data_IF_550590901030
#
_entry.id   IF_550590901030
#
_cell.length_a   1.000
_cell.length_b   1.000
_cell.length_c   1.000
_cell.angle_alpha   90.00
_cell.angle_beta   90.00
_cell.angle_gamma   90.00
#
_symmetry.space_group_name_H-M   'P 1'
#
loop_
_entity.id
_entity.type
_entity.pdbx_description
1 polymer ?
#
# COMPACT_ATOMS: atom_id res chain seq x y z
N UNK A 1 -4.16 9.51 -39.61
CA UNK A 1 -5.24 10.15 -38.85
C UNK A 1 -4.45 11.32 -38.11
N UNK A 2 -4.57 12.30 -38.08
CA UNK A 2 -4.17 13.01 -36.69
C UNK A 2 -4.93 13.30 -35.93
N UNK A 3 -4.16 13.96 -34.90
CA UNK A 3 -4.33 14.07 -33.77
C UNK A 3 -3.99 14.99 -32.85
N UNK A 4 -4.41 16.00 -32.28
CA UNK A 4 -3.75 17.07 -31.68
C UNK A 4 -4.05 17.00 -30.09
N UNK A 5 -2.56 16.63 -29.90
CA UNK A 5 -2.39 16.79 -28.30
C UNK A 5 -1.63 18.11 -27.60
N UNK A 6 -2.64 18.71 -26.32
CA UNK A 6 -2.90 19.76 -25.82
C UNK A 6 -2.59 19.66 -24.56
N UNK A 7 -1.51 20.53 -24.29
CA UNK A 7 -1.60 20.17 -22.66
C UNK A 7 -3.02 20.88 -22.02
N UNK A 8 -3.27 20.62 -21.14
CA UNK A 8 -4.62 21.18 -19.76
C UNK A 8 -4.76 23.06 -19.84
N UNK A 9 -3.19 23.13 -20.01
CA UNK A 9 -2.92 25.08 -20.13
C UNK A 9 -3.55 25.44 -21.14
N UNK A 10 -3.31 24.60 -22.14
CA UNK A 10 -3.08 25.25 -24.03
C UNK A 10 -2.04 25.89 -24.30
N UNK A 11 -1.15 25.93 -23.19
CA UNK A 11 0.07 26.80 -23.62
C UNK A 11 1.30 25.56 -24.87
N UNK A 12 0.75 24.18 -24.41
CA UNK A 12 1.76 23.61 -25.77
C UNK A 12 0.57 22.88 -26.06
N UNK A 13 1.00 22.60 -27.57
CA UNK A 13 0.25 21.77 -28.17
C UNK A 13 0.94 21.45 -29.43
N UNK A 14 1.00 20.01 -30.10
CA UNK A 14 1.66 19.10 -31.10
C UNK A 14 0.58 18.41 -31.68
N UNK A 15 0.93 18.16 -33.12
CA UNK A 15 0.35 17.27 -33.97
C UNK A 15 0.79 15.67 -34.19
N UNK A 16 -0.31 14.96 -33.64
CA UNK A 16 0.23 13.58 -34.00
C UNK A 16 -0.14 13.07 -35.38
N UNK A 17 0.76 12.36 -36.06
CA UNK A 17 0.55 12.11 -37.39
C UNK A 17 0.16 10.49 -37.07
N UNK A 18 -0.75 9.71 -37.40
CA UNK A 18 -0.98 8.48 -36.87
C UNK A 18 -1.42 7.81 -37.84
N UNK A 19 -0.80 5.93 -38.02
CA UNK A 19 -1.19 5.56 -38.89
C UNK A 19 -2.66 4.74 -39.05
N UNK A 20 -3.21 4.62 -39.47
CA UNK A 20 -4.64 3.53 -39.57
C UNK A 20 -6.11 4.83 -39.31
N UNK A 21 -6.86 3.66 -38.92
CA UNK A 21 -8.32 4.36 -38.57
C UNK A 21 -8.47 4.57 -36.85
N UNK A 22 -9.57 5.62 -36.56
CA UNK A 22 -9.82 5.80 -35.26
C UNK A 22 -10.30 4.11 -34.64
N UNK A 23 -10.47 3.48 -35.20
CA UNK A 23 -10.90 1.64 -34.46
C UNK A 23 -9.20 1.21 -34.79
N UNK A 24 -8.27 1.58 -35.48
CA UNK A 24 -7.31 0.75 -35.19
C UNK A 24 -6.37 1.13 -34.87
N UNK A 25 -6.41 2.33 -34.22
CA UNK A 25 -5.10 3.16 -33.41
C UNK A 25 -6.08 2.76 -32.02
N UNK A 26 -4.97 1.93 -31.05
CA UNK A 26 -5.36 2.05 -29.74
C UNK A 26 -4.52 3.35 -28.92
N UNK A 27 -4.81 3.61 -27.70
CA UNK A 27 -4.29 4.21 -26.78
C UNK A 27 -3.03 4.48 -26.45
N UNK A 28 -2.40 3.38 -26.84
CA UNK A 28 -1.22 3.10 -26.66
C UNK A 28 -0.38 2.92 -27.75
N UNK A 29 -0.78 3.30 -28.98
CA UNK A 29 -0.19 3.59 -30.09
C UNK A 29 0.18 5.03 -29.97
N UNK A 30 -0.69 5.53 -29.39
CA UNK A 30 -1.17 7.52 -29.16
C UNK A 30 0.19 7.47 -27.92
N UNK A 31 0.20 6.86 -26.87
CA UNK A 31 0.91 6.97 -26.19
C UNK A 31 2.51 6.20 -26.58
N UNK A 32 2.86 5.55 -27.14
CA UNK A 32 4.11 5.13 -28.04
C UNK A 32 4.56 6.13 -29.18
N UNK A 33 3.60 6.74 -29.90
CA UNK A 33 3.88 8.04 -30.44
C UNK A 33 4.33 9.00 -29.98
N UNK A 34 4.07 10.14 -28.82
CA UNK A 34 4.22 10.63 -28.00
C UNK A 34 5.92 10.15 -27.28
N UNK A 35 5.56 8.75 -27.07
CA UNK A 35 7.04 8.51 -25.97
C UNK A 35 8.16 8.73 -27.31
N UNK A 36 8.18 8.10 -28.68
CA UNK A 36 9.05 8.46 -30.01
C UNK A 36 9.66 10.12 -30.04
N UNK A 37 8.30 10.60 -29.86
CA UNK A 37 9.03 12.02 -30.48
C UNK A 37 9.46 12.58 -28.93
N UNK A 38 9.02 11.97 -27.78
CA UNK A 38 9.85 12.82 -26.22
C UNK A 38 9.75 11.29 -25.13
N UNK A 39 11.10 11.38 -25.76
CA UNK A 39 11.40 9.95 -24.73
C UNK A 39 11.45 9.65 -23.16
N UNK A 40 11.26 11.53 -22.80
CA UNK A 40 11.29 11.36 -21.38
C UNK A 40 9.67 11.16 -20.84
N UNK A 41 8.63 11.24 -21.57
CA UNK A 41 7.45 11.25 -21.59
C UNK A 41 7.19 10.16 -22.07
N UNK A 42 7.36 8.85 -21.19
CA UNK A 42 7.20 7.37 -21.21
C UNK A 42 5.88 6.90 -20.83
N UNK A 43 5.30 5.74 -21.16
CA UNK A 43 3.72 5.72 -21.09
C UNK A 43 2.94 5.76 -19.88
N UNK A 44 3.60 5.47 -19.03
CA UNK A 44 3.57 5.57 -17.29
C UNK A 44 2.95 7.47 -17.07
N UNK A 45 3.81 8.52 -17.44
CA UNK A 45 3.67 9.80 -17.04
C UNK A 45 3.07 10.61 -18.30
N UNK A 46 2.09 9.76 -19.24
CA UNK A 46 1.33 9.98 -19.71
C UNK A 46 -0.17 9.82 -19.29
N UNK A 47 -1.04 10.86 -18.91
CA UNK A 47 -2.53 11.21 -18.78
C UNK A 47 -3.08 11.28 -19.58
N UNK A 48 -3.86 10.81 -20.67
CA UNK A 48 -4.49 11.21 -21.92
C UNK A 48 -5.64 11.39 -21.44
N UNK A 49 -6.99 12.85 -22.02
CA UNK A 49 -8.47 12.91 -21.47
C UNK A 49 -9.15 13.05 -22.29
N UNK A 50 -9.97 12.96 -22.34
CA UNK A 50 -11.14 13.83 -23.43
C UNK A 50 -12.32 14.11 -22.36
N UNK A 51 -13.39 14.50 -23.34
CA UNK A 51 -14.76 14.99 -22.22
C UNK A 51 -15.38 13.88 -21.64
N UNK A 52 -15.13 12.74 -22.03
CA UNK A 52 -15.47 11.71 -21.83
C UNK A 52 -14.55 10.97 -20.44
N UNK A 53 -13.56 11.16 -20.09
CA UNK A 53 -12.51 11.09 -19.34
C UNK A 53 -11.49 10.27 -19.53
N UNK A 54 -11.14 9.83 -18.73
CA UNK A 54 -9.31 9.18 -18.72
C UNK A 54 -9.13 8.04 -20.09
N UNK A 55 -8.12 8.29 -20.97
CA UNK A 55 -8.07 7.41 -22.22
C UNK A 55 -7.62 6.06 -21.31
N UNK A 56 -8.01 4.79 -21.03
CA UNK A 56 -7.58 3.50 -20.91
C UNK A 56 -6.69 2.49 -21.82
N UNK A 57 -5.61 1.98 -21.49
CA UNK A 57 -5.17 1.17 -22.49
C UNK A 57 -5.96 -0.18 -22.81
N UNK A 58 -5.42 -0.76 -24.16
CA UNK A 58 -6.53 -1.58 -24.58
C UNK A 58 -8.09 -1.01 -25.31
N UNK A 59 -8.19 0.02 -25.27
CA UNK A 59 -8.85 0.64 -25.91
C UNK A 59 -8.73 1.21 -27.37
N UNK A 60 -9.41 1.53 -27.93
CA UNK A 60 -9.73 2.46 -29.04
C UNK A 60 -9.16 3.56 -29.01
N UNK A 61 -8.99 4.46 -30.20
CA UNK A 61 -9.12 6.09 -30.25
C UNK A 61 -11.19 5.99 -30.39
N UNK A 62 -11.53 4.89 -31.12
CA UNK A 62 -13.06 4.75 -31.76
C UNK A 62 -13.95 4.61 -30.09
N UNK A 63 -13.90 3.76 -29.42
CA UNK A 63 -14.61 3.68 -28.06
C UNK A 63 -14.86 4.48 -27.50
N UNK A 64 -14.07 5.77 -27.64
CA UNK A 64 -14.33 7.10 -27.49
C UNK A 64 -14.55 8.07 -28.00
N UNK A 65 -15.01 7.96 -29.04
CA UNK A 65 -15.67 9.02 -30.32
C UNK A 65 -14.49 9.76 -30.82
N UNK A 66 -13.57 9.13 -31.06
CA UNK A 66 -12.10 10.72 -31.07
C UNK A 66 -12.04 10.21 -32.48
N UNK A 67 -12.00 11.22 -33.78
CA UNK A 67 -12.02 11.24 -34.85
C UNK A 67 -10.97 11.64 -35.44
N UNK A 68 -10.79 11.68 -36.66
CA UNK A 68 -9.60 12.43 -37.33
C UNK A 68 -9.56 14.06 -37.23
N UNK A 69 -8.49 14.66 -36.63
CA UNK A 69 -8.57 16.11 -36.45
C UNK A 69 -8.48 16.28 -34.62
N UNK A 70 -9.64 15.55 -33.85
CA UNK A 70 -9.92 15.70 -32.49
C UNK A 70 -8.31 16.14 -31.96
N UNK A 71 -9.20 17.15 -30.67
CA UNK A 71 -7.85 17.24 -29.49
C UNK A 71 -7.50 15.76 -27.89
N UNK A 72 -6.93 15.72 -27.99
CA UNK A 72 -6.90 14.68 -26.56
C UNK A 72 -6.11 15.93 -25.52
N UNK A 73 -6.36 15.50 -24.21
CA UNK A 73 -5.91 16.98 -23.76
C UNK A 73 -4.68 16.01 -23.05
N UNK A 74 -3.57 16.02 -22.82
CA UNK A 74 -2.70 15.80 -22.18
C UNK A 74 -2.36 16.00 -20.45
N UNK A 75 -1.23 15.39 -19.64
CA UNK A 75 -0.77 15.83 -18.90
C UNK A 75 0.53 14.63 -18.32
N UNK A 76 1.22 15.39 -18.17
CA UNK A 76 2.67 14.88 -17.67
C UNK A 76 2.48 14.52 -15.89
N UNK A 77 2.33 13.44 -15.46
CA UNK A 77 2.24 13.40 -14.79
C UNK A 77 3.44 13.05 -13.63
N UNK A 78 4.97 13.20 -14.08
CA UNK A 78 6.22 13.43 -13.75
C UNK A 78 6.95 11.95 -13.71
N UNK A 79 7.90 11.57 -13.03
CA UNK A 79 8.51 10.19 -12.90
C UNK A 79 7.34 9.59 -12.09
N UNK A 80 7.49 8.35 -12.76
CA UNK A 80 6.57 6.96 -12.17
C UNK A 80 7.36 5.80 -11.41
N UNK A 81 7.12 5.28 -10.36
CA UNK A 81 7.05 3.64 -10.10
C UNK A 81 6.44 3.33 -9.82
N UNK A 82 6.64 2.03 -9.93
CA UNK A 82 5.40 1.03 -9.69
C UNK A 82 5.31 1.12 -8.33
N UNK A 83 3.83 0.61 -8.15
CA UNK A 83 3.37 -0.14 -6.94
C UNK A 83 4.17 -0.84 -5.68
N UNK A 84 4.01 -2.09 -6.90
CA UNK A 84 5.20 -3.15 -6.21
C UNK A 84 6.14 -2.61 -5.79
N UNK A 85 6.80 -1.89 -6.58
CA UNK A 85 8.40 -1.34 -6.18
C UNK A 85 8.58 -0.28 -5.09
N UNK A 86 7.37 0.22 -5.31
CA UNK A 86 7.37 1.37 -4.06
C UNK A 86 6.99 -0.01 -2.53
N UNK A 87 5.96 -0.69 -2.39
CA UNK A 87 6.06 -1.57 -0.92
C UNK A 87 7.49 -2.30 -1.12
N UNK A 88 7.87 -2.76 -1.71
CA UNK A 88 8.87 -3.42 -1.89
C UNK A 88 10.06 -2.64 -0.99
N UNK A 89 10.27 -1.48 -1.44
CA UNK A 89 11.13 -0.56 -0.93
C UNK A 89 10.66 -0.47 0.60
N UNK A 90 9.28 -0.01 1.00
CA UNK A 90 8.62 0.47 2.32
C UNK A 90 8.34 -0.96 3.23
N UNK A 91 8.30 -1.91 2.50
CA UNK A 91 8.89 -2.87 3.38
C UNK A 91 9.97 -3.63 3.79
N UNK A 92 11.01 -3.51 3.08
CA UNK A 92 12.24 -3.92 2.87
C UNK A 92 13.11 -3.04 3.79
N UNK A 93 13.15 -1.92 4.43
CA UNK A 93 13.51 -0.93 5.07
C UNK A 93 13.20 -1.96 6.67
N UNK A 94 12.69 -1.85 7.18
CA UNK A 94 12.45 -2.64 8.80
C UNK A 94 13.19 -3.81 8.86
N UNK A 95 12.78 -4.51 7.64
CA UNK A 95 13.69 -6.11 7.52
C UNK A 95 14.78 -6.00 7.44
N UNK A 96 15.58 -4.89 7.05
CA UNK A 96 17.03 -4.91 7.31
C UNK A 96 17.22 -4.14 8.59
N UNK A 97 16.48 -2.58 9.37
CA UNK A 97 16.80 -1.84 9.93
C UNK A 97 16.86 -2.57 11.63
N UNK A 98 15.71 -3.24 11.69
CA UNK A 98 15.42 -4.19 12.63
C UNK A 98 16.66 -5.13 13.17
N UNK A 99 16.66 -6.31 12.19
CA UNK A 99 18.52 -6.80 12.58
C UNK A 99 19.54 -5.73 12.69
N UNK A 100 19.79 -4.81 11.85
CA UNK A 100 20.66 -4.41 12.40
C UNK A 100 21.36 -3.51 14.22
N UNK A 101 19.75 -3.31 14.23
CA UNK A 101 19.54 -2.24 15.53
C UNK A 101 19.93 -3.94 16.36
N UNK A 102 19.21 -5.26 16.48
CA UNK A 102 18.91 -6.25 17.66
C UNK A 102 20.35 -6.27 17.35
N UNK A 103 21.10 -7.05 16.55
CA UNK A 103 22.35 -7.79 16.73
C UNK A 103 23.57 -7.21 17.34
N UNK A 104 23.36 -5.68 16.63
CA UNK A 104 24.58 -4.92 16.96
C UNK A 104 24.12 -4.05 18.00
N UNK A 105 24.16 -4.44 19.71
CA UNK A 105 24.00 -3.30 20.08
C UNK A 105 24.79 -2.41 20.64
N UNK A 106 25.91 -2.94 20.82
CA UNK A 106 27.51 -2.03 20.92
C UNK A 106 27.03 -0.81 19.89
N UNK A 107 27.04 -0.92 18.96
CA UNK A 107 27.09 -0.23 17.44
C UNK A 107 25.80 1.27 17.71
N UNK A 108 24.71 0.68 18.66
CA UNK A 108 23.09 1.84 18.70
C UNK A 108 23.71 1.80 20.01
N UNK A 109 23.92 1.44 21.08
CA UNK A 109 24.02 1.66 22.77
C UNK A 109 25.19 1.57 23.34
N UNK A 110 26.05 1.63 22.72
CA UNK A 110 27.50 1.94 23.22
C UNK A 110 28.03 0.68 24.06
N UNK A 111 27.14 -0.43 24.33
CA UNK A 111 27.19 -1.76 25.04
C UNK A 111 26.36 -2.46 24.46
N UNK A 112 27.28 -4.33 24.92
CA UNK A 112 26.40 -5.44 24.93
C UNK A 112 25.76 -5.97 26.18
N UNK A 113 24.70 -6.31 25.79
CA UNK A 113 23.90 -6.63 26.77
C UNK A 113 22.47 -8.22 26.14
N UNK A 114 22.43 -9.13 26.99
CA UNK A 114 21.34 -10.14 27.02
C UNK A 114 20.01 -9.12 26.43
N UNK A 115 19.28 -9.46 25.21
CA UNK A 115 17.84 -9.15 25.10
C UNK A 115 17.32 -9.81 25.99
N UNK A 116 16.24 -9.78 26.26
CA UNK A 116 15.35 -10.03 27.12
C UNK A 116 14.05 -11.03 26.03
N UNK A 117 13.50 -11.59 26.34
CA UNK A 117 12.40 -12.64 26.02
C UNK A 117 11.57 -11.64 25.12
N UNK A 118 11.24 -10.62 25.97
CA UNK A 118 10.01 -9.56 25.37
C UNK A 118 10.86 -8.85 23.91
N UNK A 119 11.76 -8.53 24.12
CA UNK A 119 12.77 -8.23 22.86
C UNK A 119 12.72 -9.39 21.96
N UNK A 120 13.42 -10.31 22.40
CA UNK A 120 13.28 -11.46 20.95
C UNK A 120 12.15 -11.92 20.51
N UNK A 121 10.94 -11.91 20.72
CA UNK A 121 9.87 -12.29 20.68
C UNK A 121 9.27 -11.04 19.57
N UNK A 122 9.23 -9.47 19.99
CA UNK A 122 8.97 -8.44 19.35
C UNK A 122 9.57 -8.67 18.00
N UNK A 123 11.06 -8.92 17.94
CA UNK A 123 11.59 -8.66 17.02
C UNK A 123 11.41 -9.83 16.25
N UNK A 124 11.27 -10.88 16.41
CA UNK A 124 10.07 -11.89 15.29
C UNK A 124 9.08 -11.60 14.81
N UNK A 125 8.17 -11.31 16.24
CA UNK A 125 6.74 -10.48 15.04
C UNK A 125 7.17 -9.33 14.29
N UNK A 126 7.70 -8.40 14.52
CA UNK A 126 8.59 -7.27 13.64
C UNK A 126 8.85 -7.99 12.12
N UNK A 127 9.71 -8.86 12.35
CA UNK A 127 10.76 -9.69 11.28
C UNK A 127 9.07 -10.49 10.17
N UNK A 128 8.50 -11.55 11.13
CA UNK A 128 7.58 -12.19 10.62
C UNK A 128 6.27 -11.29 9.58
N UNK A 129 6.03 -9.67 10.23
CA UNK A 129 5.16 -9.09 9.75
C UNK A 129 5.57 -9.02 8.51
N UNK A 130 6.67 -8.19 8.31
CA UNK A 130 7.45 -7.57 7.25
C UNK A 130 7.76 -8.75 5.81
N UNK A 131 8.53 -9.80 6.46
CA UNK A 131 8.46 -10.94 5.87
C UNK A 131 7.36 -10.95 4.67
N UNK A 132 5.78 -11.38 5.65
CA UNK A 132 4.56 -11.21 5.19
C UNK A 132 4.02 -10.56 4.04
N UNK A 133 4.34 -9.22 4.30
CA UNK A 133 3.72 -8.03 3.47
C UNK A 133 5.09 -8.41 2.33
N UNK A 134 5.97 -7.91 2.47
CA UNK A 134 7.01 -8.36 1.34
C UNK A 134 6.23 -9.84 0.00
N UNK A 135 5.72 -10.79 0.84
CA UNK A 135 5.47 -11.95 0.39
C UNK A 135 4.25 -11.37 -0.48
N UNK A 136 3.17 -10.84 0.02
CA UNK A 136 2.38 -10.77 -0.34
C UNK A 136 2.14 -9.75 -1.75
N UNK A 137 3.24 -8.43 -1.36
CA UNK A 137 3.48 -7.97 -2.51
C UNK A 137 4.06 -8.34 -3.93
N UNK A 138 4.60 -9.55 -3.63
CA UNK A 138 5.03 -10.26 -4.60
C UNK A 138 3.73 -11.19 -5.33
N UNK A 139 3.72 -12.12 -4.73
CA UNK A 139 2.64 -13.06 -5.05
C UNK A 139 0.67 -13.06 -4.73
N UNK A 140 0.19 -12.23 -3.67
CA UNK A 140 -0.54 -12.13 -3.35
C UNK A 140 -1.86 -10.72 -3.49
N UNK A 141 -0.85 -9.82 -4.11
CA UNK A 141 -1.36 -8.35 -4.29
C UNK A 141 -1.99 -8.02 -5.31
N UNK A 142 -3.07 -7.75 -5.74
CA UNK A 142 -3.45 -7.14 -7.50
C UNK A 142 -3.55 -5.71 -7.14
N UNK A 143 -2.80 -4.62 -7.85
CA UNK A 143 -2.58 -3.10 -7.94
C UNK A 143 -3.81 -2.55 -8.93
N UNK A 144 -4.87 -1.74 -8.43
CA UNK A 144 -5.64 -1.05 -9.55
C UNK A 144 -5.68 -0.16 -10.45
N UNK A 145 -3.83 0.54 -9.85
CA UNK A 145 -2.83 1.18 -10.69
C UNK A 145 -1.19 0.57 -10.76
N UNK A 146 -0.97 0.92 -11.93
CA UNK A 146 0.46 0.45 -12.31
C UNK A 146 1.38 1.26 -11.74
N UNK A 147 1.38 2.29 -11.33
CA UNK A 147 2.48 3.24 -11.17
C UNK A 147 1.87 4.47 -10.22
N UNK A 148 2.45 5.37 -9.29
CA UNK A 148 2.32 5.95 -8.68
C UNK A 148 3.38 7.17 -8.83
N UNK A 149 3.44 8.75 -9.00
CA UNK A 149 4.17 9.22 -8.80
C UNK A 149 5.67 9.46 -7.93
N UNK A 150 6.96 9.27 -8.56
CA UNK A 150 8.38 8.51 -7.59
C UNK A 150 8.59 9.30 -6.75
N UNK A 151 7.77 10.99 -6.39
CA UNK A 151 8.53 11.66 -4.77
C UNK A 151 7.20 11.04 -3.86
N UNK A 152 6.51 10.16 -3.89
CA UNK A 152 5.67 9.64 -2.79
C UNK A 152 6.46 8.31 -2.26
N UNK A 153 7.62 7.82 -2.53
CA UNK A 153 7.96 7.12 -1.84
C UNK A 153 9.01 7.29 -0.90
N UNK A 154 9.58 8.71 -0.90
CA UNK A 154 10.37 9.49 0.35
C UNK A 154 9.06 9.65 1.35
N UNK A 155 8.13 9.85 1.49
CA UNK A 155 7.04 9.88 2.35
C UNK A 155 6.72 8.90 2.82
N UNK A 156 6.44 8.14 2.27
CA UNK A 156 5.97 7.08 2.36
C UNK A 156 7.04 5.51 3.29
N UNK A 157 8.47 5.86 2.72
CA UNK A 157 9.54 4.78 3.19
C UNK A 157 9.60 5.73 4.46
N UNK A 158 9.31 6.75 4.56
CA UNK A 158 9.51 7.45 6.14
C UNK A 158 8.91 7.00 6.89
N UNK A 159 7.94 6.90 6.89
CA UNK A 159 6.59 6.31 7.91
C UNK A 159 7.71 4.75 8.52
N UNK A 160 8.18 3.89 7.06
CA UNK A 160 7.81 2.66 7.55
C UNK A 160 9.59 2.17 7.90
N UNK A 161 10.43 3.47 7.25
CA UNK A 161 12.05 3.39 7.49
C UNK A 161 12.17 4.09 9.10
N UNK A 162 11.80 5.27 8.99
CA UNK A 162 11.56 6.72 10.10
C UNK A 162 11.07 5.82 11.64
N UNK A 163 9.57 5.95 11.81
CA UNK A 163 8.80 5.50 12.91
C UNK A 163 8.52 3.69 12.70
N UNK A 164 8.21 2.67 11.81
CA UNK A 164 8.48 1.46 12.40
C UNK A 164 10.01 0.74 12.15
N UNK A 165 11.02 1.41 11.86
CA UNK A 165 12.20 1.10 11.50
C UNK A 165 12.93 1.41 12.69
N UNK A 166 13.36 2.37 12.56
CA UNK A 166 14.29 3.06 13.08
C UNK A 166 13.88 3.44 14.36
N UNK A 167 13.01 4.13 14.52
CA UNK A 167 12.41 4.48 16.26
C UNK A 167 11.74 3.17 16.98
N UNK A 168 11.27 2.20 16.39
CA UNK A 168 10.18 0.85 17.02
C UNK A 168 11.72 0.63 17.24
N UNK A 169 12.61 0.22 16.48
CA UNK A 169 14.05 -0.99 16.92
C UNK A 169 14.48 -0.03 18.35
N UNK A 170 15.10 0.97 17.90
CA UNK A 170 15.91 1.80 19.02
C UNK A 170 14.90 1.60 20.63
N UNK A 171 13.80 2.15 20.60
CA UNK A 171 13.41 2.02 22.04
C UNK A 171 13.05 0.82 22.40
N UNK A 172 12.58 -0.35 21.19
CA UNK A 172 12.07 -1.50 21.44
C UNK A 172 13.32 -2.48 21.98
N UNK A 173 14.50 -2.67 21.63
CA UNK A 173 15.54 -3.52 21.70
C UNK A 173 16.91 -3.12 22.55
N UNK A 174 16.17 -1.76 22.87
CA UNK A 174 17.48 -1.06 23.82
C UNK A 174 17.70 -1.37 25.47
N UNK A 175 18.66 -1.10 25.93
CA UNK A 175 19.10 -1.85 27.33
C UNK A 175 18.43 -2.08 28.39
N UNK A 176 17.32 -0.91 28.38
CA UNK A 176 16.30 -0.55 29.43
C UNK A 176 15.17 -1.61 29.26
N UNK A 177 15.69 -2.35 28.39
CA UNK A 177 14.73 -3.56 28.25
C UNK A 177 15.13 -4.76 28.27
N UNK A 178 16.58 -4.38 28.54
CA UNK A 178 17.36 -5.86 28.60
C UNK A 178 17.02 -6.78 29.76
N UNK A 179 17.23 -8.41 29.20
CA UNK A 179 16.90 -9.07 30.44
C UNK A 179 17.68 -8.77 32.08
N UNK A 180 16.66 -9.23 33.06
CA UNK A 180 16.94 -8.99 33.99
C UNK A 180 16.26 -7.74 34.29
N UNK A 181 15.61 -6.16 33.40
CA UNK A 181 15.53 -5.51 34.18
C UNK A 181 13.86 -5.28 33.87
N UNK A 182 13.37 -4.29 34.97
CA UNK A 182 12.00 -4.57 34.97
C UNK A 182 10.91 -4.18 34.19
N UNK A 183 11.70 -3.65 33.26
CA UNK A 183 10.62 -2.86 32.50
C UNK A 183 10.84 -3.63 31.20
N UNK A 184 11.71 -5.39 31.29
CA UNK A 184 11.25 -5.88 30.43
C UNK A 184 10.56 -7.10 30.96
N UNK A 185 10.29 -7.53 32.08
CA UNK A 185 9.51 -8.36 32.90
C UNK A 185 7.91 -8.48 32.55
N UNK A 186 7.45 -9.57 32.14
CA UNK A 186 6.13 -10.13 31.77
C UNK A 186 5.91 -11.13 32.35
N UNK A 187 4.21 -11.72 32.54
CA UNK A 187 4.56 -12.80 32.68
C UNK A 187 4.54 -13.62 31.83
N UNK A 188 4.44 -14.94 31.82
CA UNK A 188 4.53 -15.97 30.27
C UNK A 188 2.86 -15.60 29.59
N UNK A 189 2.03 -16.01 30.59
CA UNK A 189 0.55 -15.87 30.22
C UNK A 189 0.70 -14.74 29.10
N UNK A 190 1.18 -13.33 29.27
CA UNK A 190 1.08 -12.09 28.70
C UNK A 190 1.40 -12.97 27.17
N UNK A 191 2.61 -12.82 27.54
CA UNK A 191 3.50 -12.97 26.38
C UNK A 191 2.70 -14.07 25.24
N UNK A 192 3.00 -15.28 25.79
CA UNK A 192 2.19 -16.04 24.98
C UNK A 192 0.69 -15.84 24.59
N UNK A 193 0.07 -15.00 25.25
CA UNK A 193 -1.41 -14.26 24.82
C UNK A 193 -1.12 -13.02 23.73
N UNK A 194 -0.16 -12.45 23.82
CA UNK A 194 -0.04 -11.71 22.47
C UNK A 194 0.88 -12.05 21.21
N UNK A 195 1.54 -13.66 21.01
CA UNK A 195 1.78 -14.40 20.45
C UNK A 195 0.62 -15.18 19.80
N UNK A 196 -0.69 -15.19 20.68
CA UNK A 196 -1.64 -15.84 20.10
C UNK A 196 -2.51 -14.93 19.35
N UNK A 197 -2.74 -14.23 19.82
CA UNK A 197 -3.38 -12.63 19.66
C UNK A 197 -2.56 -11.97 17.81
N UNK A 198 -1.21 -11.81 18.05
CA UNK A 198 -0.57 -11.67 16.84
C UNK A 198 -0.81 -12.75 15.38
N UNK A 199 -0.23 -14.06 16.29
CA UNK A 199 -0.67 -15.25 14.80
C UNK A 199 -1.91 -15.30 14.75
N UNK A 200 -3.02 -14.81 15.25
CA UNK A 200 -4.75 -15.31 14.62
C UNK A 200 -4.49 -13.83 13.45
N UNK A 201 -4.01 -12.70 13.97
CA UNK A 201 -4.03 -11.30 13.29
C UNK A 201 -3.53 -11.34 11.68
N UNK A 202 -2.47 -12.21 12.27
CA UNK A 202 -1.71 -12.05 11.08
C UNK A 202 -2.17 -13.50 9.98
N UNK A 203 -2.51 -14.20 10.10
CA UNK A 203 -3.47 -15.39 9.45
C UNK A 203 -4.75 -14.55 8.83
N UNK A 204 -5.23 -14.39 9.87
CA UNK A 204 -6.32 -13.16 9.60
C UNK A 204 -6.15 -11.92 8.38
N UNK A 205 -5.60 -11.49 8.54
CA UNK A 205 -4.97 -10.14 7.60
C UNK A 205 -4.57 -10.88 6.04
N UNK A 206 -4.02 -12.20 6.28
CA UNK A 206 -3.16 -12.61 5.26
C UNK A 206 -4.95 -13.21 4.57
N UNK A 207 -5.08 -13.91 4.87
CA UNK A 207 -6.77 -14.16 4.30
C UNK A 207 -8.00 -13.79 3.59
N UNK A 208 -7.83 -12.52 4.51
CA UNK A 208 -8.75 -11.34 3.58
C UNK A 208 -8.02 -10.95 2.39
N UNK A 209 -6.34 -10.63 2.43
CA UNK A 209 -5.80 -10.29 1.36
C UNK A 209 -6.34 -11.10 0.05
N UNK A 210 -6.15 -12.55 0.43
CA UNK A 210 -5.93 -14.02 -0.70
C UNK A 210 -7.85 -13.62 -0.89
N UNK A 211 -8.73 -13.00 -0.37
CA UNK A 211 -10.09 -12.99 -0.46
C UNK A 211 -10.31 -12.02 -1.08
N UNK A 212 -9.65 -10.65 -1.13
CA UNK A 212 -9.58 -9.40 -2.51
C UNK A 212 -8.85 -9.86 -3.25
N UNK A 213 -7.70 -10.51 -3.50
CA UNK A 213 -7.09 -11.19 -4.82
C UNK A 213 -7.68 -11.67 -5.55
N UNK A 214 -8.76 -12.35 -5.36
CA UNK A 214 -9.60 -13.59 -5.82
C UNK A 214 -10.78 -12.64 -6.42
N UNK A 215 -11.10 -12.10 -5.75
CA UNK A 215 -12.63 -11.03 -5.86
C UNK A 215 -12.17 -10.47 -7.39
N UNK A 216 -10.65 -10.01 -7.82
CA UNK A 216 -10.49 -9.28 -9.09
C UNK A 216 -9.96 -10.00 -9.75
N UNK A 217 -10.48 -9.91 -11.48
CA UNK A 217 -9.78 -11.09 -12.11
C UNK A 217 -7.97 -10.31 -13.04
N UNK A 218 -7.38 -11.46 -12.97
CA UNK A 218 -5.75 -10.61 -13.09
C UNK A 218 -6.45 -9.68 -14.64
N UNK A 219 -5.21 -8.72 -14.41
CA UNK A 219 -5.07 -7.63 -15.42
C UNK A 219 -6.87 -6.81 -16.04
N UNK A 220 -8.00 -7.09 -14.57
CA UNK A 220 -8.96 -6.09 -14.56
C UNK A 220 -8.98 -4.88 -13.68
N UNK A 221 -9.70 -3.97 -13.29
CA UNK A 221 -10.03 -3.19 -12.29
C UNK A 221 -11.50 -3.12 -11.91
N UNK A 222 -12.20 -4.44 -12.42
CA UNK A 222 -13.27 -4.63 -12.05
C UNK A 222 -13.49 -4.83 -10.53
N UNK A 223 -14.45 -4.29 -9.97
CA UNK A 223 -15.08 -4.45 -8.63
C UNK A 223 -16.28 -5.21 -8.10
N UNK A 224 -16.04 -5.80 -7.12
CA UNK A 224 -16.98 -6.55 -6.32
C UNK A 224 -17.05 -6.72 -5.16
N UNK A 225 -18.40 -6.63 -4.78
CA UNK A 225 -18.42 -6.66 -2.91
C UNK A 225 -18.01 -7.80 -2.36
N UNK A 226 -16.75 -7.33 -1.62
CA UNK A 226 -16.32 -8.84 -0.84
C UNK A 226 -17.43 -9.27 0.32
N UNK A 227 -17.27 -10.83 0.55
CA UNK A 227 -18.27 -11.24 1.30
C UNK A 227 -17.37 -12.16 2.65
N UNK A 228 -18.12 -12.81 3.14
CA UNK A 228 -17.10 -13.78 4.19
C UNK A 228 -16.83 -13.34 5.25
N UNK A 229 -15.51 -14.12 5.56
CA UNK A 229 -14.63 -13.69 6.89
C UNK A 229 -14.46 -12.23 7.23
N UNK A 230 -14.77 -11.60 8.14
CA UNK A 230 -14.37 -10.45 8.17
C UNK A 230 -15.00 -9.48 7.67
N UNK A 231 -15.32 -9.67 6.53
CA UNK A 231 -16.09 -8.61 5.19
C UNK A 231 -17.52 -8.50 5.69
N UNK A 232 -18.34 -9.65 6.34
CA UNK A 232 -19.95 -9.19 6.72
C UNK A 232 -19.59 -8.70 7.78
N UNK A 233 -18.66 -8.47 8.56
CA UNK A 233 -18.49 -7.24 10.00
C UNK A 233 -18.52 -6.04 9.33
N UNK A 234 -17.15 -6.17 8.38
CA UNK A 234 -16.57 -4.54 8.20
C UNK A 234 -16.00 -4.18 7.45
N UNK A 235 -16.19 -3.08 5.83
CA UNK A 235 -15.26 -3.05 4.45
C UNK A 235 -14.10 -3.62 4.26
N UNK A 236 -13.25 -2.92 5.81
CA UNK A 236 -11.96 -3.33 5.29
C UNK A 236 -11.31 -4.30 6.74
N UNK A 237 -11.82 -5.35 6.80
CA UNK A 237 -11.37 -6.76 7.64
C UNK A 237 -9.58 -6.79 7.83
N UNK A 238 -9.38 -6.58 6.64
CA UNK A 238 -7.53 -6.56 6.50
C UNK A 238 -6.97 -5.47 7.13
N UNK A 239 -7.66 -4.31 7.00
CA UNK A 239 -6.96 -3.56 8.10
C UNK A 239 -7.55 -3.75 9.83
N UNK A 240 -8.06 -3.97 10.06
CA UNK A 240 -8.93 -4.51 11.47
C UNK A 240 -7.83 -5.70 11.81
N UNK A 241 -7.48 -6.87 11.40
CA UNK A 241 -6.19 -7.20 11.53
C UNK A 241 -5.01 -7.17 11.26
N UNK A 242 -4.65 -6.21 10.96
CA UNK A 242 -3.35 -5.43 10.76
C UNK A 242 -3.19 -4.82 12.17
N UNK A 243 -4.33 -4.02 12.65
CA UNK A 243 -4.32 -3.15 13.49
C UNK A 243 -4.19 -3.75 15.21
N UNK A 244 -4.97 -5.44 14.87
CA UNK A 244 -5.04 -6.12 16.21
C UNK A 244 -3.17 -6.75 15.83
N UNK A 245 -2.74 -7.25 15.00
CA UNK A 245 -1.22 -7.73 14.95
C UNK A 245 -0.27 -6.65 15.80
N UNK A 246 -0.54 -5.20 15.24
CA UNK A 246 0.28 -4.15 16.20
C UNK A 246 -0.06 -3.84 17.42
N UNK A 247 -1.26 -4.18 17.75
CA UNK A 247 -1.54 -4.04 18.93
C UNK A 247 -1.10 -5.14 20.47
N UNK A 248 -0.92 -6.09 19.81
CA UNK A 248 -0.60 -7.19 20.20
C UNK A 248 0.75 -6.69 20.70
N UNK A 249 1.64 -6.10 19.98
CA UNK A 249 3.07 -5.38 19.55
C UNK A 249 2.82 -4.42 20.85
N UNK A 250 2.03 -3.56 20.93
CA UNK A 250 2.03 -2.44 22.13
C UNK A 250 1.68 -3.37 23.47
N UNK A 251 0.81 -3.83 23.11
CA UNK A 251 0.62 -4.83 24.73
C UNK A 251 1.35 -5.05 25.51
N UNK A 252 2.63 -6.19 24.71
CA UNK A 252 3.81 -6.87 24.71
C UNK A 252 4.90 -5.84 25.71
N UNK A 253 4.90 -4.99 24.65
CA UNK A 253 6.47 -3.71 24.66
C UNK A 253 6.05 -2.93 26.18
N UNK A 254 4.95 -2.25 25.72
CA UNK A 254 4.38 -1.03 26.45
C UNK A 254 5.39 -0.09 26.11
N UNK A 255 6.09 -0.24 25.14
CA UNK A 255 6.94 0.59 24.20
C UNK A 255 6.17 2.28 23.54
N UNK A 256 6.51 3.11 24.05
CA UNK A 256 5.72 4.31 23.54
C UNK A 256 5.97 4.46 22.27
N UNK A 257 6.94 4.34 21.62
CA UNK A 257 7.55 3.95 19.95
C UNK A 257 6.28 3.24 19.14
N UNK A 258 6.06 1.64 19.84
CA UNK A 258 5.02 0.91 19.41
C UNK A 258 3.51 1.97 19.42
N UNK A 259 3.43 2.16 20.79
CA UNK A 259 1.92 3.35 20.48
C UNK A 259 1.89 4.61 19.44
N UNK A 260 3.37 5.22 19.41
CA UNK A 260 3.63 6.19 18.01
C UNK A 260 3.24 5.41 16.76
N UNK A 261 4.02 4.45 16.22
CA UNK A 261 4.05 3.86 15.46
C UNK A 261 2.31 3.45 14.97
N UNK A 262 1.64 2.80 16.28
CA UNK A 262 0.33 2.16 16.13
C UNK A 262 -1.01 2.94 15.69
N UNK A 263 -0.78 4.19 16.46
CA UNK A 263 -1.61 5.61 16.11
C UNK A 263 -1.71 6.20 14.72
N UNK A 264 -0.38 6.13 14.69
CA UNK A 264 -0.49 6.77 13.57
C UNK A 264 -0.38 6.03 11.99
N UNK A 265 -0.45 4.66 12.01
CA UNK A 265 -0.10 3.56 10.87
C UNK A 265 -1.95 3.59 11.35
N UNK A 266 -2.88 3.43 12.08
CA UNK A 266 -4.11 3.31 12.19
C UNK A 266 -5.05 4.24 12.03
N UNK A 267 -4.37 5.49 12.43
CA UNK A 267 -5.53 6.07 11.83
C UNK A 267 -5.26 6.72 10.12
N UNK A 268 -4.24 6.14 9.51
CA UNK A 268 -4.11 6.29 8.00
C UNK A 268 -5.20 4.95 7.75
N UNK A 269 -4.84 4.15 8.07
CA UNK A 269 -5.81 2.84 7.53
C UNK A 269 -7.45 3.19 8.12
N UNK A 270 -7.38 3.69 9.11
CA UNK A 270 -8.67 3.84 9.34
C UNK A 270 -9.73 5.41 8.18
N UNK A 271 -8.82 6.21 7.69
CA UNK A 271 -9.22 7.16 6.73
C UNK A 271 -9.30 6.49 5.28
N UNK A 272 -8.27 5.53 4.82
CA UNK A 272 -8.56 4.82 4.19
C UNK A 272 -9.97 3.52 4.20
N UNK A 273 -10.09 3.26 5.06
CA UNK A 273 -11.43 2.47 5.18
C UNK A 273 -12.56 2.96 5.34
N UNK A 274 -12.32 4.49 5.75
CA UNK A 274 -13.73 5.09 5.60
C UNK A 274 -14.05 5.37 4.15
N UNK A 275 -13.16 5.96 3.50
CA UNK A 275 -13.03 6.47 1.77
C UNK A 275 -13.52 5.24 1.21
N UNK A 276 -12.83 4.31 1.35
CA UNK A 276 -13.26 2.39 1.08
C UNK A 276 -14.78 2.12 0.80
N UNK A 277 -14.79 2.30 2.10
CA UNK A 277 -16.54 2.20 2.36
C UNK A 277 -17.79 2.96 1.42
N UNK A 278 -17.19 4.35 2.06
CA UNK A 278 -18.19 5.69 1.08
C UNK A 278 -18.06 4.99 -0.28
N UNK A 279 -17.04 4.26 -0.83
CA UNK A 279 -16.58 4.07 -2.61
C UNK A 279 -17.97 3.04 -2.72
N UNK A 280 -17.53 1.81 -1.79
CA UNK A 280 -19.02 0.77 -1.97
C UNK A 280 -19.96 1.36 -1.40
N UNK A 281 -20.19 1.68 -1.14
CA UNK A 281 -21.99 2.52 -0.90
C UNK A 281 -22.36 3.17 -2.08
N UNK A 282 -21.64 4.17 -2.67
CA UNK A 282 -21.57 4.67 -3.68
C UNK A 282 -22.13 3.80 -5.17
N UNK A 283 -20.87 3.12 -5.61
CA UNK A 283 -20.78 1.95 -6.44
C UNK A 283 -21.57 0.99 -6.84
N UNK A 284 -22.04 0.26 -5.05
CA UNK A 284 -23.08 -0.72 -4.91
C UNK A 284 -24.45 -0.42 -4.87
N UNK A 285 -25.29 -0.72 -5.14
CA UNK A 285 -26.58 -0.16 -4.28
C UNK A 285 -27.13 -1.74 -3.60
N UNK A 286 -27.06 -2.44 -3.84
CA UNK A 286 -27.13 -3.81 -3.38
C UNK A 286 -25.68 -3.70 -1.28
N UNK A 287 -24.69 -2.95 -1.12
CA UNK A 287 -23.73 -3.06 -0.46
C UNK A 287 -24.68 -3.24 0.87
N UNK A 288 -24.37 -3.95 1.96
CA UNK A 288 -24.74 -4.06 3.40
C UNK A 288 -24.84 -2.92 3.66
N UNK A 289 -26.09 -2.79 4.45
CA UNK A 289 -26.00 -1.01 4.81
C UNK A 289 -25.40 -1.32 6.52
N UNK A 290 -25.81 -2.13 7.30
CA UNK A 290 -25.17 -2.64 8.67
C UNK A 290 -23.75 -2.75 8.68
N UNK A 291 -23.03 -2.92 7.72
CA UNK A 291 -21.37 -3.26 7.29
C UNK A 291 -20.72 -1.61 8.26
N UNK A 292 -19.71 -1.90 8.74
CA UNK A 292 -18.96 -0.57 9.25
C UNK A 292 -17.65 -0.56 8.19
N UNK A 293 -16.57 0.66 8.70
CA UNK A 293 -15.39 0.90 7.68
C UNK A 293 -14.58 -0.08 7.90
N UNK A 294 -14.46 -0.18 9.73
CA UNK A 294 -12.81 -0.89 9.62
C UNK A 294 -13.33 -1.50 11.08
N UNK A 295 -13.94 -1.18 12.06
CA UNK A 295 -13.68 -1.75 13.34
C UNK A 295 -15.47 -1.69 13.56
N UNK A 296 -15.77 -3.66 14.00
CA UNK A 296 -16.75 -3.92 14.14
C UNK A 296 -17.79 -2.43 15.81
N UNK A 297 -19.10 -2.44 15.27
CA UNK A 297 -20.23 -1.85 16.02
C UNK A 297 -19.80 0.16 16.12
N UNK A 298 -18.73 0.07 15.69
CA UNK A 298 -18.55 1.29 15.80
C UNK A 298 -18.01 1.90 15.01
N UNK A 299 -17.44 2.01 13.60
CA UNK A 299 -16.67 3.14 12.73
C UNK A 299 -16.61 1.90 11.63
#
# INVERSE_FOLDING_TARGET
MKLTIASRSERSQFILDLTGSPEDVTVETVQNEITKRYSRLYPARQRLTTEKGVLERGKTLADYGIMDGDTVLFKDLGSQISWRTVFLIEYGGPLVIHPLVYLLPSLFYGQNFEHSWMQTVTFWMVMLHFLKREYETIFVHRFSHGTMPFRNVFKNSAHYHLLSGINLAYWVYGPWNAAGTKLAERSDLLIYGCIVLYAFAELSNYHTHVTLRNLRPPGTRVRKIPRGYGFDLVSCPNYLFETLSWLAICILTLSWSAHLFFFVAVGQMYIWAVKKHKMYRKEFSDYPRGRKAMIPLIA
#
